data_IF_201700293540
#
_entry.id   IF_201700293540
#
_cell.length_a   1.000
_cell.length_b   1.000
_cell.length_c   1.000
_cell.angle_alpha   90.00
_cell.angle_beta   90.00
_cell.angle_gamma   90.00
#
_symmetry.space_group_name_H-M   'P 1'
#
loop_
_entity.id
_entity.type
_entity.pdbx_description
1 polymer ?
#
# COMPACT_ATOMS: atom_id res chain seq x y z
N UNK A 1 30.20 2.22 -9.27
CA UNK A 1 29.47 3.60 -7.53
C UNK A 1 28.07 3.00 -7.96
N UNK A 2 28.45 2.03 -6.40
CA UNK A 2 26.40 1.65 -6.44
C UNK A 2 25.53 2.54 -5.21
N UNK A 3 24.23 2.91 -5.87
CA UNK A 3 23.74 4.35 -4.71
C UNK A 3 22.49 2.94 -5.04
N UNK A 4 21.97 1.96 -4.46
CA UNK A 4 21.02 0.92 -5.02
C UNK A 4 19.84 1.48 -3.33
N UNK A 5 20.07 1.83 -2.12
CA UNK A 5 19.46 2.40 -1.10
C UNK A 5 18.35 2.93 -1.24
N UNK A 6 18.51 4.58 -1.47
CA UNK A 6 17.32 5.48 -1.72
C UNK A 6 16.58 5.24 -2.76
N UNK A 7 16.33 4.32 -3.25
CA UNK A 7 15.32 4.10 -4.40
C UNK A 7 14.07 3.25 -3.48
N UNK A 8 14.30 2.09 -3.05
CA UNK A 8 13.36 1.51 -2.10
C UNK A 8 12.82 2.37 -0.62
N UNK A 9 13.51 2.84 0.03
CA UNK A 9 12.69 4.38 0.34
C UNK A 9 11.75 5.14 0.17
N UNK A 10 11.92 5.63 -1.14
CA UNK A 10 11.52 6.75 -2.05
C UNK A 10 10.55 6.09 -2.62
N UNK A 11 9.98 4.82 -2.65
CA UNK A 11 8.74 4.05 -3.29
C UNK A 11 8.10 4.16 -2.18
N UNK A 12 8.29 3.82 -0.90
CA UNK A 12 7.19 3.54 0.41
C UNK A 12 6.31 5.38 0.37
N UNK A 13 7.64 5.56 0.83
CA UNK A 13 7.12 7.22 0.90
C UNK A 13 6.02 7.94 -0.20
N UNK A 14 6.19 7.34 -1.79
CA UNK A 14 5.33 7.67 -2.39
C UNK A 14 3.90 6.97 -2.40
N UNK A 15 4.00 5.67 -1.99
CA UNK A 15 2.90 4.77 -1.63
C UNK A 15 1.86 5.55 -0.54
N UNK A 16 2.50 5.77 0.77
CA UNK A 16 2.38 6.44 2.02
C UNK A 16 1.57 7.70 1.33
N UNK A 17 1.87 8.95 0.96
CA UNK A 17 1.60 10.00 0.57
C UNK A 17 0.19 9.89 -0.71
N UNK A 18 0.64 8.88 -1.13
CA UNK A 18 -1.07 8.43 -2.05
C UNK A 18 -1.96 7.83 -1.15
N UNK A 19 -1.66 7.39 -0.30
CA UNK A 19 -3.21 6.39 0.47
C UNK A 19 -3.62 7.62 1.30
N UNK A 20 -2.17 8.67 1.94
CA UNK A 20 -2.68 9.92 2.52
C UNK A 20 -3.66 10.72 2.01
N UNK A 21 -3.46 10.94 0.64
CA UNK A 21 -4.03 12.25 -0.09
C UNK A 21 -5.61 11.16 -0.47
N UNK A 22 -5.84 10.41 -0.77
CA UNK A 22 -6.97 9.52 -0.35
C UNK A 22 -8.10 9.49 0.70
N UNK A 23 -6.82 9.18 2.27
CA UNK A 23 -7.86 9.15 3.53
C UNK A 23 -8.29 10.76 3.63
N UNK A 24 -7.23 11.39 3.03
CA UNK A 24 -7.84 13.36 3.59
C UNK A 24 -8.46 13.63 2.84
N UNK A 25 -9.07 13.08 1.94
CA UNK A 25 -10.36 13.66 1.26
C UNK A 25 -11.79 13.57 2.16
N UNK A 26 -12.04 12.12 2.95
CA UNK A 26 -12.70 11.72 3.57
C UNK A 26 -13.02 12.91 5.28
N UNK A 27 -12.21 12.96 5.65
CA UNK A 27 -12.16 13.82 6.39
C UNK A 27 -12.23 15.89 6.54
N UNK A 28 -11.90 15.71 4.88
CA UNK A 28 -11.92 17.33 4.44
C UNK A 28 -13.83 17.71 3.79
N UNK A 29 -14.35 15.96 3.21
CA UNK A 29 -15.95 16.72 3.23
C UNK A 29 -16.45 16.33 4.65
N UNK A 30 -15.69 15.71 5.24
CA UNK A 30 -16.45 15.38 6.82
C UNK A 30 -16.97 17.00 7.16
N UNK A 31 -15.71 17.90 7.23
CA UNK A 31 -15.50 19.36 7.69
C UNK A 31 -16.53 20.07 6.58
N UNK A 32 -16.57 19.87 5.64
CA UNK A 32 -17.58 20.65 4.82
C UNK A 32 -18.98 20.45 5.07
N UNK A 33 -19.47 18.83 5.09
CA UNK A 33 -20.73 18.77 5.52
C UNK A 33 -21.09 19.79 7.17
N UNK A 34 -20.21 20.14 7.37
CA UNK A 34 -20.63 20.45 8.81
C UNK A 34 -21.59 21.98 8.68
N UNK A 35 -20.83 22.77 7.82
CA UNK A 35 -21.81 23.67 7.39
C UNK A 35 -22.84 23.54 6.08
N UNK A 36 -22.69 22.04 5.39
CA UNK A 36 -23.94 22.45 4.35
C UNK A 36 -24.72 21.23 4.57
N UNK A 37 -24.95 20.35 5.59
CA UNK A 37 -25.78 19.22 6.11
C UNK A 37 -26.62 19.49 7.67
N UNK A 38 -28.01 18.84 7.82
CA UNK A 38 -28.36 19.55 9.12
C UNK A 38 -27.68 18.17 10.04
N UNK A 39 -27.21 18.49 11.23
CA UNK A 39 -25.93 17.53 12.09
C UNK A 39 -27.50 17.14 13.13
N UNK A 40 -28.11 17.82 13.47
CA UNK A 40 -29.56 17.62 14.07
C UNK A 40 -30.58 16.46 13.99
N UNK A 41 -30.47 15.63 12.90
CA UNK A 41 -31.27 14.77 12.42
C UNK A 41 -30.49 13.28 11.50
N UNK A 42 -30.88 12.22 12.50
CA UNK A 42 -30.23 10.92 12.05
C UNK A 42 -30.94 10.55 10.74
N UNK A 43 -30.24 9.56 10.11
CA UNK A 43 -30.28 9.48 8.47
C UNK A 43 -31.62 8.08 9.29
N UNK A 44 -32.54 7.52 8.04
CA UNK A 44 -32.92 6.42 8.50
C UNK A 44 -32.21 5.14 8.65
N UNK A 45 -32.31 4.21 9.14
CA UNK A 45 -31.95 3.19 9.46
C UNK A 45 -31.53 1.88 8.09
N UNK A 46 -32.12 2.01 7.08
CA UNK A 46 -32.17 1.46 5.93
C UNK A 46 -31.10 1.93 5.45
N UNK A 47 -30.84 3.29 5.24
CA UNK A 47 -29.69 4.00 4.45
C UNK A 47 -28.25 4.18 5.50
N UNK A 48 -28.27 3.63 6.45
CA UNK A 48 -26.91 3.15 7.40
C UNK A 48 -26.81 1.63 7.19
N UNK A 49 -27.54 1.18 6.58
CA UNK A 49 -27.80 -0.46 6.44
C UNK A 49 -27.05 -0.63 5.17
N UNK A 50 -27.50 0.13 4.42
CA UNK A 50 -27.19 0.52 3.06
C UNK A 50 -25.70 0.63 2.70
N UNK A 51 -25.26 1.76 3.32
CA UNK A 51 -23.90 2.18 3.50
C UNK A 51 -22.96 1.30 4.45
N UNK A 52 -23.80 -0.02 5.11
CA UNK A 52 -22.52 -0.38 6.08
C UNK A 52 -22.14 -1.27 5.04
N UNK A 53 -23.05 -2.24 4.56
CA UNK A 53 -23.61 -3.07 3.58
C UNK A 53 -22.34 -2.77 2.34
N UNK A 54 -22.61 -1.82 1.72
CA UNK A 54 -21.83 -1.13 0.66
C UNK A 54 -20.19 -1.33 1.24
N UNK A 55 -19.95 -0.78 2.19
CA UNK A 55 -18.22 -0.85 2.97
C UNK A 55 -18.25 -2.50 3.22
N UNK A 56 -18.81 -3.26 3.55
CA UNK A 56 -19.37 -4.68 3.23
C UNK A 56 -18.03 -5.37 2.41
N UNK A 57 -19.24 -5.05 1.04
CA UNK A 57 -19.11 -5.48 -0.34
C UNK A 57 -17.63 -4.88 -0.34
N UNK A 58 -17.00 -3.65 -0.71
CA UNK A 58 -15.99 -2.83 -0.98
C UNK A 58 -14.94 -3.58 -0.16
N UNK A 59 -15.00 -3.75 0.46
CA UNK A 59 -13.73 -4.84 2.01
C UNK A 59 -13.58 -6.01 0.91
N UNK A 60 -14.66 -6.84 0.42
CA UNK A 60 -14.64 -8.41 0.08
C UNK A 60 -13.99 -8.18 -1.72
N UNK A 61 -14.37 -6.48 -2.64
CA UNK A 61 -14.10 -6.71 -4.04
C UNK A 61 -12.56 -6.47 -3.60
N UNK A 62 -11.82 -5.54 -2.63
CA UNK A 62 -10.68 -4.80 -2.16
C UNK A 62 -9.71 -6.08 -2.03
N UNK A 63 -10.17 -7.56 -1.18
CA UNK A 63 -9.85 -8.25 -0.92
C UNK A 63 -9.44 -9.37 -2.33
N UNK A 64 -10.39 -9.95 -3.01
CA UNK A 64 -10.92 -10.61 -3.91
C UNK A 64 -9.71 -9.76 -5.39
N UNK A 65 -9.93 -8.92 -5.74
CA UNK A 65 -9.14 -7.89 -7.10
C UNK A 65 -7.66 -6.97 -6.37
N UNK A 66 -8.04 -6.36 -5.43
CA UNK A 66 -6.65 -5.68 -4.90
C UNK A 66 -5.72 -6.31 -4.96
N UNK A 67 -5.31 -7.52 -4.92
CA UNK A 67 -3.78 -8.04 -4.96
C UNK A 67 -3.53 -9.05 -5.77
N UNK A 68 -4.40 -8.94 -6.77
CA UNK A 68 -4.03 -9.97 -8.14
C UNK A 68 -2.90 -8.93 -8.88
N UNK A 69 -1.77 -9.68 -9.04
CA UNK A 69 -0.90 -9.32 -9.44
C UNK A 69 -0.22 -10.49 -10.32
N UNK A 70 -0.28 -10.10 -11.80
CA UNK A 70 1.04 -11.25 -12.64
C UNK A 70 1.93 -11.61 -12.24
N UNK A 71 2.59 -12.83 -11.63
CA UNK A 71 3.86 -13.31 -11.40
C UNK A 71 5.29 -12.73 -12.44
N UNK A 72 6.16 -12.76 -11.52
CA UNK A 72 7.43 -12.50 -11.92
C UNK A 72 7.87 -13.77 -12.64
N UNK A 73 8.96 -13.74 -14.00
CA UNK A 73 8.17 -15.41 -14.28
C UNK A 73 10.11 -15.50 -13.60
N UNK A 74 10.32 -17.09 -13.92
CA UNK A 74 11.80 -17.19 -13.63
C UNK A 74 12.96 -16.80 -14.76
N UNK A 75 14.00 -16.47 -13.72
CA UNK A 75 15.04 -16.22 -14.76
C UNK A 75 15.26 -14.63 -15.32
N UNK A 76 14.07 -13.92 -14.38
CA UNK A 76 13.93 -12.43 -14.86
C UNK A 76 15.17 -11.71 -14.23
N UNK A 77 15.86 -10.71 -14.85
CA UNK A 77 16.71 -9.76 -14.46
C UNK A 77 16.59 -9.09 -13.34
N UNK A 78 17.61 -8.91 -11.70
CA UNK A 78 16.87 -7.99 -10.93
C UNK A 78 16.64 -6.80 -10.75
N UNK A 79 17.21 -6.52 -12.10
CA UNK A 79 16.65 -5.05 -12.12
C UNK A 79 15.26 -4.81 -12.63
N UNK A 80 15.17 -5.45 -13.98
CA UNK A 80 13.65 -6.09 -14.14
C UNK A 80 12.86 -6.13 -12.84
N UNK A 81 13.07 -7.36 -12.49
CA UNK A 81 12.34 -7.56 -11.14
C UNK A 81 11.78 -6.57 -10.38
N UNK A 82 12.70 -5.71 -9.69
CA UNK A 82 12.42 -4.52 -9.13
C UNK A 82 11.79 -3.64 -9.68
N UNK A 83 11.49 -3.22 -10.75
CA UNK A 83 10.77 -2.73 -11.63
C UNK A 83 9.18 -2.86 -11.75
N UNK A 84 9.09 -4.26 -11.91
CA UNK A 84 7.39 -4.75 -12.00
C UNK A 84 6.92 -4.89 -10.67
N UNK A 85 8.34 -5.20 -9.90
CA UNK A 85 7.36 -5.51 -8.15
C UNK A 85 7.05 -3.89 -7.72
N UNK A 86 7.57 -3.31 -7.55
CA UNK A 86 7.61 -1.49 -7.42
C UNK A 86 6.30 -1.26 -8.20
N UNK A 87 6.39 -1.03 -9.83
CA UNK A 87 4.40 -1.00 -10.29
C UNK A 87 3.68 -1.49 -10.06
N UNK A 88 3.93 -2.87 -9.24
CA UNK A 88 2.03 -3.75 -8.89
C UNK A 88 2.46 -2.88 -7.58
N UNK A 89 2.76 -2.40 -6.66
CA UNK A 89 3.05 -2.15 -5.26
C UNK A 89 1.87 -0.92 -5.54
N UNK A 90 2.80 0.22 -6.35
CA UNK A 90 1.50 1.22 -6.71
C UNK A 90 0.29 0.91 -7.54
N UNK A 91 0.25 0.25 -8.28
CA UNK A 91 -0.75 -0.11 -9.09
C UNK A 91 -2.03 -1.23 -8.11
N UNK A 92 -1.28 -2.22 -7.75
CA UNK A 92 -2.18 -2.66 -6.41
C UNK A 92 -3.13 -1.67 -5.30
N UNK A 93 -2.10 -0.51 -4.76
CA UNK A 93 -2.36 0.09 -3.74
C UNK A 93 -3.45 1.12 -4.35
N UNK A 94 -3.41 1.59 -5.50
CA UNK A 94 -4.16 2.05 -6.46
C UNK A 94 -5.43 1.70 -6.45
N UNK A 95 -5.71 0.72 -6.72
CA UNK A 95 -6.78 -0.10 -7.26
C UNK A 95 -7.43 -0.25 -6.06
N UNK A 96 -6.64 -1.08 -4.74
CA UNK A 96 -6.96 -0.64 -3.28
C UNK A 96 -7.86 0.34 -3.19
N UNK A 97 -7.00 1.45 -2.66
CA UNK A 97 -7.54 2.56 -2.78
C UNK A 97 -8.76 3.24 -3.25
N UNK A 98 -9.24 3.29 -4.77
CA UNK A 98 -10.46 3.28 -5.08
C UNK A 98 -11.94 2.50 -4.81
N UNK A 99 -11.26 1.17 -4.51
CA UNK A 99 -12.66 0.26 -4.47
C UNK A 99 -12.89 0.40 -2.96
N UNK A 100 -11.90 1.11 -1.95
CA UNK A 100 -12.13 0.80 -0.59
C UNK A 100 -12.90 2.94 -0.21
N UNK A 101 -12.45 3.73 -1.45
CA UNK A 101 -12.11 4.86 -1.33
C UNK A 101 -14.46 5.24 -1.57
N UNK A 102 -15.40 4.10 -2.42
CA UNK A 102 -16.05 4.37 -3.25
C UNK A 102 -17.51 4.11 -2.33
N UNK A 103 -17.35 3.86 -1.12
CA UNK A 103 -18.25 4.30 0.08
C UNK A 103 -18.34 5.90 0.39
N UNK A 104 -16.95 6.45 0.15
CA UNK A 104 -17.37 7.94 0.75
C UNK A 104 -18.10 8.48 -0.22
N UNK A 105 -17.60 7.76 -1.63
CA UNK A 105 -17.98 9.27 -2.57
C UNK A 105 -20.03 9.01 -2.84
N UNK A 106 -20.27 7.37 -2.52
CA UNK A 106 -21.56 7.06 -2.38
C UNK A 106 -21.97 7.59 -0.93
N UNK A 107 -22.20 8.04 0.18
CA UNK A 107 -22.30 8.50 0.99
C UNK A 107 -22.41 10.02 1.15
N UNK A 108 -21.33 10.46 0.59
CA UNK A 108 -21.35 12.08 -0.14
C UNK A 108 -22.74 12.49 -1.00
N UNK A 109 -22.86 11.41 -1.80
CA UNK A 109 -24.13 11.74 -2.95
C UNK A 109 -25.41 11.69 -2.35
N UNK A 110 -25.63 10.34 -1.15
CA UNK A 110 -26.46 10.31 -0.83
C UNK A 110 -27.11 10.84 0.27
N UNK A 111 -26.29 12.01 1.17
CA UNK A 111 -26.23 13.11 2.01
C UNK A 111 -27.50 14.42 0.99
N UNK A 112 -27.02 14.06 0.24
CA UNK A 112 -27.74 15.30 -0.71
C UNK A 112 -29.16 14.61 -1.69
N UNK A 113 -28.85 13.74 -1.39
CA UNK A 113 -30.19 12.90 -2.44
C UNK A 113 -31.16 12.05 -0.79
N UNK A 114 -30.61 11.78 0.09
CA UNK A 114 -31.54 11.20 1.43
C UNK A 114 -32.14 12.70 2.21
N UNK A 115 -33.61 12.56 2.27
CA UNK A 115 -34.41 13.56 2.60
C UNK A 115 -34.64 12.94 4.11
N UNK A 116 -34.11 13.26 5.13
CA UNK A 116 -33.09 14.97 5.27
C UNK A 116 -32.10 14.85 4.83
N UNK A 117 -31.06 15.93 4.58
CA UNK A 117 -29.74 16.03 4.42
C UNK A 117 -29.37 16.45 5.44
N UNK A 118 -28.67 15.02 5.98
CA UNK A 118 -27.82 15.04 7.12
C UNK A 118 -26.29 14.69 7.60
N UNK A 119 -25.19 15.27 7.92
CA UNK A 119 -23.85 14.92 8.36
C UNK A 119 -23.90 13.26 8.56
N UNK A 120 -24.60 12.95 9.21
CA UNK A 120 -24.94 11.41 9.56
C UNK A 120 -25.01 10.67 8.63
N UNK A 121 -25.62 10.67 7.82
CA UNK A 121 -25.78 9.81 6.48
C UNK A 121 -24.29 9.62 5.86
N UNK A 122 -22.98 11.09 5.91
CA UNK A 122 -22.30 10.78 5.25
C UNK A 122 -20.94 9.80 6.18
N UNK A 123 -21.31 10.20 7.58
CA UNK A 123 -20.58 9.92 8.41
C UNK A 123 -20.47 8.36 8.66
N UNK A 124 -21.79 7.66 8.66
CA UNK A 124 -22.24 6.81 8.38
C UNK A 124 -21.66 5.70 7.43
N UNK A 125 -21.64 6.35 6.05
CA UNK A 125 -20.64 5.22 5.01
C UNK A 125 -18.92 5.98 4.80
N UNK A 126 -18.63 7.24 5.44
CA UNK A 126 -17.05 7.77 5.39
C UNK A 126 -16.27 6.94 6.54
N UNK A 127 -17.09 7.14 7.84
CA UNK A 127 -16.13 6.17 8.66
C UNK A 127 -15.75 4.85 9.03
N UNK A 128 -16.88 4.07 8.25
CA UNK A 128 -16.43 2.80 8.42
C UNK A 128 -15.41 2.55 6.84
N UNK A 129 -15.30 3.63 5.93
CA UNK A 129 -14.80 3.37 4.58
C UNK A 129 -13.06 3.52 5.33
N UNK A 130 -13.22 4.80 5.55
CA UNK A 130 -11.82 5.07 6.11
C UNK A 130 -11.34 3.83 6.75
N UNK A 131 -12.09 3.35 7.61
CA UNK A 131 -11.18 2.18 8.61
C UNK A 131 -11.08 0.74 7.16
N UNK A 132 -11.86 0.58 6.58
CA UNK A 132 -11.70 -0.07 5.81
C UNK A 132 -10.62 0.14 4.45
N UNK A 133 -10.29 0.91 4.54
CA UNK A 133 -9.22 1.91 3.29
C UNK A 133 -7.64 2.06 4.72
N UNK A 134 -7.53 1.78 5.51
CA UNK A 134 -6.58 1.83 6.57
C UNK A 134 -5.94 0.54 6.46
N UNK A 135 -6.89 -0.45 6.68
CA UNK A 135 -6.57 -1.91 6.44
C UNK A 135 -5.40 -2.45 4.80
N UNK A 136 -7.06 -1.69 3.89
CA UNK A 136 -6.69 -2.81 2.50
C UNK A 136 -5.08 -1.35 1.94
N UNK A 137 -5.17 0.02 2.00
CA UNK A 137 -4.62 0.40 1.45
C UNK A 137 -3.16 1.17 1.93
N UNK A 138 -2.99 1.06 3.14
CA UNK A 138 -2.21 1.16 3.93
C UNK A 138 -1.28 0.25 3.81
N UNK A 139 0.35 0.41 3.37
CA UNK A 139 0.98 -0.35 3.14
C UNK A 139 1.94 -0.55 4.32
N UNK A 140 1.08 -1.56 5.01
CA UNK A 140 1.77 -2.41 6.10
C UNK A 140 2.68 -3.87 5.30
N UNK A 141 3.76 -4.37 6.69
CA UNK A 141 3.92 -5.65 6.36
C UNK A 141 2.95 -7.13 5.59
N UNK A 142 1.71 -6.35 5.97
CA UNK A 142 0.62 -7.70 5.49
C UNK A 142 0.54 -8.16 3.92
N UNK A 143 0.18 -6.80 3.92
CA UNK A 143 0.14 -6.01 2.62
C UNK A 143 1.62 -6.46 1.73
N UNK A 144 2.55 -5.85 1.70
CA UNK A 144 3.64 -6.32 1.22
C UNK A 144 4.17 -7.31 0.87
N UNK A 145 4.09 -8.46 2.33
CA UNK A 145 4.07 -9.94 1.70
C UNK A 145 3.34 -10.68 1.45
N UNK A 146 2.19 -10.19 0.98
CA UNK A 146 0.94 -11.24 0.39
C UNK A 146 1.04 -10.66 -1.47
N UNK A 147 1.58 -9.51 -1.43
CA UNK A 147 2.15 -8.79 -2.70
C UNK A 147 3.27 -9.59 -3.24
N UNK A 148 4.07 -10.12 -2.13
CA UNK A 148 5.50 -10.47 -2.90
C UNK A 148 5.03 -12.10 -3.06
N UNK A 149 4.21 -12.67 -2.24
CA UNK A 149 3.70 -14.08 -2.50
C UNK A 149 3.22 -14.10 -3.91
N UNK A 150 1.89 -12.92 -4.19
CA UNK A 150 1.34 -12.64 -5.35
C UNK A 150 2.46 -13.30 -6.83
N UNK A 151 3.85 -11.72 -6.61
CA UNK A 151 5.41 -11.91 -7.44
C UNK A 151 5.63 -13.18 -7.79
N UNK A 152 6.28 -13.52 -6.87
CA UNK A 152 7.05 -14.62 -6.51
C UNK A 152 6.16 -16.34 -6.83
N UNK A 153 5.16 -16.31 -7.31
CA UNK A 153 4.32 -17.69 -7.22
C UNK A 153 4.21 -18.46 -8.15
N UNK A 154 5.34 -18.03 -9.60
CA UNK A 154 5.87 -18.70 -10.49
C UNK A 154 7.62 -19.18 -10.17
N UNK A 155 8.23 -18.83 -9.35
CA UNK A 155 9.37 -19.14 -9.04
C UNK A 155 10.12 -17.69 -9.51
N UNK A 156 9.75 -17.13 -9.61
CA UNK A 156 10.60 -15.42 -9.65
C UNK A 156 11.00 -15.03 -7.88
N UNK A 157 11.83 -14.27 -8.38
CA UNK A 157 12.35 -13.53 -6.69
C UNK A 157 11.97 -11.41 -7.22
N UNK A 158 10.95 -11.08 -6.94
CA UNK A 158 10.34 -9.35 -6.38
C UNK A 158 11.42 -8.90 -5.09
N UNK A 159 11.92 -9.69 -4.46
CA UNK A 159 12.75 -8.90 -3.31
C UNK A 159 11.72 -7.59 -2.56
N UNK A 160 10.45 -7.81 -2.51
CA UNK A 160 9.85 -6.72 -2.30
C UNK A 160 9.62 -6.27 -0.68
N UNK A 161 9.57 -7.05 0.23
CA UNK A 161 9.73 -6.92 1.28
C UNK A 161 11.53 -6.33 1.30
N UNK A 162 12.43 -6.32 0.81
CA UNK A 162 14.11 -6.27 1.16
C UNK A 162 13.94 -4.95 0.96
N UNK A 163 13.40 -4.60 -0.49
CA UNK A 163 12.97 -3.18 -1.05
C UNK A 163 11.93 -2.02 -0.31
N UNK A 164 10.95 -2.72 0.56
CA UNK A 164 10.10 -2.03 1.27
C UNK A 164 10.54 -1.67 2.47
N UNK A 165 11.81 -2.00 3.06
CA UNK A 165 12.84 -1.88 4.13
C UNK A 165 13.89 -1.54 3.83
N UNK A 166 14.15 -0.84 2.44
CA UNK A 166 15.40 -0.26 1.93
C UNK A 166 17.11 -1.11 2.02
N UNK A 167 16.56 -2.08 1.74
CA UNK A 167 17.81 -3.17 2.29
C UNK A 167 17.82 -3.61 0.51
N UNK A 168 19.33 -3.97 0.08
CA UNK A 168 19.58 -4.74 -1.55
C UNK A 168 18.82 -6.17 -1.32
N UNK A 169 18.42 -5.97 -2.20
CA UNK A 169 17.83 -7.65 -2.94
C UNK A 169 18.94 -8.89 -2.23
N UNK A 170 18.06 -9.55 -1.69
CA UNK A 170 18.75 -10.74 -1.37
C UNK A 170 19.51 -11.02 0.17
N UNK A 171 19.21 -10.15 0.73
CA UNK A 171 19.74 -10.12 2.13
C UNK A 171 18.99 -10.76 3.66
N UNK A 172 17.46 -11.08 3.03
CA UNK A 172 16.59 -11.22 3.31
C UNK A 172 16.26 -12.71 4.55
N UNK A 173 16.92 -13.37 3.46
CA UNK A 173 16.20 -14.88 3.81
C UNK A 173 17.34 -15.76 3.25
N UNK A 174 18.67 -15.82 3.83
CA UNK A 174 19.92 -16.95 3.32
C UNK A 174 20.47 -17.19 4.57
N UNK A 175 20.49 -17.18 5.72
CA UNK A 175 21.50 -17.03 6.69
C UNK A 175 21.41 -18.13 7.52
N UNK A 176 21.77 -19.41 6.82
CA UNK A 176 22.51 -20.37 7.57
C UNK A 176 23.00 -21.58 5.83
N UNK A 177 23.93 -21.43 6.29
CA UNK A 177 25.07 -22.45 5.78
C UNK A 177 26.24 -21.88 5.28
N UNK A 178 26.99 -22.26 5.44
CA UNK A 178 28.16 -22.15 4.87
C UNK A 178 29.80 -21.83 4.70
N UNK A 179 30.12 -22.02 6.54
CA UNK A 179 31.65 -21.42 6.58
C UNK A 179 32.54 -21.31 5.79
N UNK A 180 32.99 -20.25 5.71
CA UNK A 180 33.89 -19.17 5.02
C UNK A 180 35.45 -19.62 5.56
N UNK A 181 36.45 -20.53 4.99
CA UNK A 181 37.64 -20.68 5.36
C UNK A 181 38.35 -19.69 5.01
N UNK A 182 39.13 -18.87 5.53
CA UNK A 182 39.78 -17.61 5.96
C UNK A 182 40.93 -18.09 4.57
N UNK A 183 41.15 -16.77 3.93
CA UNK A 183 42.80 -16.67 3.35
C UNK A 183 42.67 -15.20 3.59
N UNK A 184 44.14 -15.27 4.52
CA UNK A 184 44.74 -14.06 4.59
C UNK A 184 45.50 -13.60 3.13
N UNK A 185 45.34 -12.50 2.64
CA UNK A 185 46.00 -11.95 1.56
C UNK A 185 46.86 -10.51 2.43
N UNK A 186 48.26 -10.51 2.76
CA UNK A 186 48.91 -9.66 2.90
C UNK A 186 49.32 -8.33 2.49
N UNK A 187 48.84 -6.96 2.65
CA UNK A 187 48.97 -5.98 1.97
C UNK A 187 50.32 -5.32 3.04
N UNK A 188 51.59 -5.03 1.82
CA UNK A 188 52.54 -4.95 2.47
C UNK A 188 53.11 -3.71 1.50
N UNK A 189 53.02 -2.17 2.09
CA UNK A 189 53.43 -1.41 1.82
C UNK A 189 54.89 -0.57 1.29
N UNK A 190 54.21 -0.41 -0.33
CA UNK A 190 56.30 0.14 -0.75
C UNK A 190 56.73 1.54 0.05
N UNK A 191 57.92 0.99 0.37
CA UNK A 191 58.78 1.75 0.82
C UNK A 191 59.24 3.08 0.17
N UNK A 192 59.13 4.35 0.87
CA UNK A 192 60.08 5.68 0.54
C UNK A 192 61.27 5.74 0.33
N UNK A 193 61.96 5.68 -0.74
CA UNK A 193 63.40 6.14 -1.23
C UNK A 193 63.45 7.60 -1.14
N UNK A 194 64.03 8.64 -0.82
CA UNK A 194 64.38 9.65 -1.03
C UNK A 194 65.78 9.93 -1.95
N UNK A 195 65.23 11.08 -2.42
CA UNK A 195 66.07 11.90 -3.24
C UNK A 195 65.60 13.03 -3.29
#
# INVERSE_FOLDING_TARGET
>A
MTTPATRGAGIMWTVRLLVLAFMGAAPLFALIMLFIADPGQPPSTAVVIGLLVLNVATFVVAELVGYRTPAIQPGTPPERAVGTASAALVGTTMVRAAITESPVIFALILTFVATPSTIWTYLAGAVPALLVMAVHAWPNRRVIRRLEASLDRDGGRSHLSDLAAGRAPGHGHGGHGGHGHGGQGGYQPPGFQQY
#
